data_IF_872898425925
#
_entry.id   IF_872898425925
#
_cell.length_a   1.000
_cell.length_b   1.000
_cell.length_c   1.000
_cell.angle_alpha   90.00
_cell.angle_beta   90.00
_cell.angle_gamma   90.00
#
_symmetry.space_group_name_H-M   'P 1'
#
loop_
_entity.id
_entity.type
_entity.pdbx_description
1 polymer ?
#
# COMPACT_ATOMS: atom_id res chain seq x y z
N UNK A 1 -12.85 -2.59 -7.59
CA UNK A 1 -12.37 -1.17 -7.56
C UNK A 1 -12.85 -0.89 -6.28
N UNK A 2 -11.94 0.19 -5.57
CA UNK A 2 -12.79 0.41 -4.33
C UNK A 2 -12.81 2.69 -4.36
N UNK A 3 -14.26 3.46 -4.85
CA UNK A 3 -14.18 4.48 -4.74
C UNK A 3 -14.66 5.00 -2.96
N UNK A 4 -14.19 6.31 -2.64
CA UNK A 4 -14.61 7.39 -2.15
C UNK A 4 -15.16 8.54 -2.38
N UNK A 5 -15.89 9.58 -1.68
CA UNK A 5 -16.77 9.92 -1.97
C UNK A 5 -17.05 11.01 -0.27
N UNK A 6 -16.05 12.25 -0.78
CA UNK A 6 -16.29 13.15 0.33
C UNK A 6 -16.10 12.69 1.52
N UNK A 7 -15.43 11.61 2.48
CA UNK A 7 -14.95 10.93 3.11
C UNK A 7 -14.12 12.09 4.16
N UNK A 8 -14.91 12.46 5.04
CA UNK A 8 -14.90 13.21 6.24
C UNK A 8 -14.44 12.34 7.79
N UNK A 9 -13.67 12.69 8.71
CA UNK A 9 -13.16 12.22 9.92
C UNK A 9 -12.64 13.24 10.91
N UNK A 10 -13.20 13.48 12.16
CA UNK A 10 -12.88 14.26 13.16
C UNK A 10 -12.53 13.19 14.22
N UNK A 11 -11.83 13.80 15.75
CA UNK A 11 -11.94 13.08 16.84
C UNK A 11 -11.75 14.59 17.78
N UNK A 12 -12.63 14.64 18.59
CA UNK A 12 -12.94 15.26 19.92
C UNK A 12 -12.44 16.84 19.19
N UNK A 13 -13.07 17.28 18.18
CA UNK A 13 -13.18 18.65 17.44
C UNK A 13 -12.21 19.30 16.70
N UNK A 14 -11.52 17.86 16.00
CA UNK A 14 -9.96 18.61 15.43
C UNK A 14 -10.32 17.19 14.11
N UNK A 15 -10.69 18.09 13.03
CA UNK A 15 -10.40 17.60 11.70
C UNK A 15 -9.29 16.51 11.76
N UNK A 16 -9.40 15.87 11.14
CA UNK A 16 -8.26 14.83 10.65
C UNK A 16 -8.26 14.77 9.01
N UNK A 17 -9.34 14.43 8.49
CA UNK A 17 -10.20 14.07 6.94
C UNK A 17 -10.58 14.95 6.46
N UNK A 18 -10.74 15.72 5.69
CA UNK A 18 -11.84 16.72 5.69
C UNK A 18 -12.06 16.54 3.84
N UNK A 19 -13.22 15.97 3.62
CA UNK A 19 -13.91 15.92 2.12
C UNK A 19 -12.85 15.11 1.01
N UNK A 20 -12.08 14.14 1.76
CA UNK A 20 -11.49 13.31 0.62
C UNK A 20 -12.26 12.42 -0.33
N UNK A 21 -11.93 12.43 -1.75
CA UNK A 21 -12.70 11.79 -2.82
C UNK A 21 -11.41 10.97 -3.67
N UNK A 22 -11.58 9.90 -3.98
CA UNK A 22 -10.77 9.15 -4.87
C UNK A 22 -11.52 7.82 -5.48
N UNK A 23 -10.12 7.01 -6.13
CA UNK A 23 -10.81 6.06 -6.78
C UNK A 23 -9.31 5.08 -6.56
N UNK A 24 -9.95 3.44 -6.12
CA UNK A 24 -8.65 2.98 -6.17
C UNK A 24 -9.02 1.75 -6.85
N UNK A 25 -8.29 1.73 -8.11
CA UNK A 25 -8.28 0.94 -9.51
C UNK A 25 -8.19 -0.90 -9.10
N UNK A 26 -8.90 -1.47 -9.54
CA UNK A 26 -8.17 -2.96 -9.37
C UNK A 26 -6.98 -3.15 -10.15
N UNK A 27 -6.50 -4.54 -10.02
CA UNK A 27 -5.60 -5.02 -10.50
C UNK A 27 -3.72 -3.78 -9.95
N UNK A 28 -4.34 -2.73 -9.91
CA UNK A 28 -3.41 -1.82 -9.49
C UNK A 28 -2.80 -1.61 -7.85
N UNK A 29 -1.34 -1.02 -7.80
CA UNK A 29 -0.91 -1.14 -6.79
C UNK A 29 -1.63 0.67 -6.65
N UNK A 30 -2.32 1.01 -5.44
CA UNK A 30 -3.31 2.39 -5.31
C UNK A 30 -1.85 2.77 -4.05
N UNK A 31 -1.19 4.18 -4.17
CA UNK A 31 -0.49 4.29 -3.31
C UNK A 31 -1.71 5.66 -2.14
N UNK A 32 -1.63 5.47 -0.79
CA UNK A 32 -1.94 6.89 -0.35
C UNK A 32 -0.63 7.64 0.15
N UNK A 33 -0.03 8.69 -0.10
CA UNK A 33 1.07 9.05 0.25
C UNK A 33 1.01 10.79 1.36
N UNK A 34 2.32 11.15 1.74
CA UNK A 34 1.90 12.07 2.83
C UNK A 34 3.04 11.92 3.99
N UNK A 35 2.98 13.30 4.68
CA UNK A 35 3.69 13.61 5.77
C UNK A 35 3.10 12.98 6.90
N UNK A 36 3.85 12.35 7.94
CA UNK A 36 2.90 11.76 9.31
C UNK A 36 2.17 12.98 9.33
N UNK A 37 1.09 12.08 9.85
CA UNK A 37 -0.42 12.81 10.80
C UNK A 37 -0.49 13.78 9.61
N UNK A 38 -0.14 13.41 8.13
CA UNK A 38 -1.19 13.63 7.02
C UNK A 38 -3.18 13.19 7.11
N UNK A 39 -3.32 11.87 7.83
CA UNK A 39 -4.56 11.33 7.83
C UNK A 39 -4.44 10.39 6.88
N UNK A 40 -3.66 9.49 6.54
CA UNK A 40 -3.27 8.38 6.01
C UNK A 40 -4.23 7.15 6.29
N UNK A 41 -3.24 6.85 7.38
CA UNK A 41 -3.63 6.02 8.17
C UNK A 41 -4.94 5.87 8.59
N UNK A 42 -5.96 7.22 9.06
CA UNK A 42 -7.19 7.30 9.65
C UNK A 42 -7.86 7.33 8.13
N UNK A 43 -7.47 7.51 6.91
CA UNK A 43 -8.12 6.92 5.98
C UNK A 43 -8.86 5.77 5.25
N UNK A 44 -7.18 5.02 6.08
CA UNK A 44 -7.23 3.48 5.57
C UNK A 44 -8.11 2.80 6.52
N UNK A 45 -7.87 2.99 7.85
CA UNK A 45 -8.85 2.65 8.36
C UNK A 45 -10.24 2.91 8.59
N UNK A 46 -10.95 4.10 8.13
CA UNK A 46 -12.27 3.93 7.66
C UNK A 46 -13.12 3.12 6.47
N UNK A 47 -11.26 3.04 5.39
CA UNK A 47 -11.83 2.50 4.22
C UNK A 47 -11.96 0.99 4.80
N UNK A 48 -11.10 0.24 5.65
CA UNK A 48 -11.23 -1.10 5.92
C UNK A 48 -12.59 -1.32 7.04
N UNK A 49 -13.21 -0.25 7.94
CA UNK A 49 -14.18 -0.24 8.26
C UNK A 49 -13.67 -0.33 10.23
N UNK A 50 -12.35 -0.16 10.26
CA UNK A 50 -12.07 -0.40 11.60
C UNK A 50 -12.34 1.05 12.05
N UNK A 51 -12.53 2.28 11.65
CA UNK A 51 -13.42 3.39 11.70
C UNK A 51 -14.32 3.75 11.11
N UNK A 52 -15.56 4.41 11.80
CA UNK A 52 -16.52 4.77 10.94
C UNK A 52 -16.25 6.21 10.66
N UNK A 53 -16.34 6.87 8.94
CA UNK A 53 -16.24 8.26 8.57
C UNK A 53 -17.40 9.10 9.07
N UNK A 54 -17.50 10.58 9.73
CA UNK A 54 -18.35 11.26 10.12
C UNK A 54 -19.12 11.41 9.33
N UNK A 55 -18.91 11.63 7.67
CA UNK A 55 -19.49 12.05 6.61
C UNK A 55 -18.60 11.46 5.41
N UNK A 56 -19.37 11.01 4.08
CA UNK A 56 -18.98 10.32 2.82
C UNK A 56 -19.50 9.30 2.75
N UNK A 57 -19.25 8.52 1.41
CA UNK A 57 -19.62 7.21 0.66
C UNK A 57 -18.18 6.52 0.76
N UNK A 58 -17.59 4.81 1.04
CA UNK A 58 -16.85 4.28 0.33
C UNK A 58 -17.80 2.90 -0.02
N UNK A 59 -17.88 3.08 -1.54
CA UNK A 59 -17.81 2.16 -2.58
C UNK A 59 -17.29 1.01 -2.81
N UNK A 60 -17.56 -0.31 -2.76
CA UNK A 60 -16.86 -1.56 -3.08
C UNK A 60 -17.36 -2.31 -4.05
N UNK A 61 -17.04 -1.95 -5.36
CA UNK A 61 -17.42 -2.36 -6.97
C UNK A 61 -18.63 -1.73 -6.32
N UNK A 62 -19.66 -2.22 -6.56
CA UNK A 62 -21.51 -1.73 -6.49
C UNK A 62 -21.81 -1.72 -5.01
N UNK A 63 -21.09 -1.82 -4.44
CA UNK A 63 -21.41 -2.20 -2.85
C UNK A 63 -21.60 -1.24 -2.11
N UNK A 64 -22.31 -0.61 -1.24
CA UNK A 64 -22.10 0.69 -0.49
C UNK A 64 -21.73 0.37 1.09
N UNK A 65 -20.88 -0.20 1.48
CA UNK A 65 -20.14 -0.41 2.40
C UNK A 65 -20.22 0.96 3.93
N UNK A 66 -20.63 2.16 3.61
CA UNK A 66 -21.00 2.96 4.53
C UNK A 66 -22.61 2.58 4.93
N UNK A 67 -23.15 1.73 4.03
CA UNK A 67 -24.76 1.66 4.74
C UNK A 67 -24.54 0.21 5.05
N UNK A 68 -23.75 -0.24 4.85
CA UNK A 68 -24.18 -1.85 5.60
C UNK A 68 -24.33 -1.99 6.74
N UNK A 69 -25.23 -2.82 7.16
CA UNK A 69 -25.08 -3.60 8.17
C UNK A 69 -24.04 -4.20 8.41
N UNK A 70 -24.26 -4.52 10.33
CA UNK A 70 -23.19 -5.39 10.94
C UNK A 70 -22.95 -6.52 9.92
N UNK A 71 -23.62 -7.21 9.83
CA UNK A 71 -23.52 -8.39 9.50
C UNK A 71 -22.72 -8.28 7.69
N UNK A 72 -23.50 -7.76 7.12
CA UNK A 72 -22.88 -6.96 5.89
C UNK A 72 -21.24 -6.95 5.62
N UNK A 73 -21.08 -5.72 6.76
CA UNK A 73 -19.58 -5.44 7.39
C UNK A 73 -18.83 -6.21 7.58
N UNK A 74 -19.58 -7.80 8.46
CA UNK A 74 -18.42 -8.87 8.27
C UNK A 74 -18.30 -9.59 7.51
N UNK A 75 -19.09 -9.70 6.08
CA UNK A 75 -18.73 -10.67 4.92
C UNK A 75 -17.87 -10.04 4.12
N UNK A 76 -17.80 -8.45 3.71
CA UNK A 76 -17.43 -7.83 2.99
C UNK A 76 -15.67 -7.93 3.72
N UNK A 77 -15.36 -7.56 5.06
CA UNK A 77 -14.65 -7.76 5.84
C UNK A 77 -13.27 -9.41 5.30
N UNK A 78 -13.90 -10.40 5.53
CA UNK A 78 -13.53 -11.47 4.71
C UNK A 78 -13.29 -11.21 3.24
N UNK A 79 -13.61 -10.57 2.33
CA UNK A 79 -12.83 -9.99 1.36
C UNK A 79 -11.66 -8.92 1.14
N UNK A 80 -11.14 -8.80 2.30
CA UNK A 80 -10.29 -7.36 2.77
C UNK A 80 -9.29 -8.21 3.32
N UNK A 81 -7.60 -8.28 2.50
CA UNK A 81 -6.62 -8.61 3.71
C UNK A 81 -6.35 -7.91 3.95
N UNK A 82 -5.12 -7.53 5.16
CA UNK A 82 -4.62 -6.38 5.66
C UNK A 82 -3.35 -6.65 6.05
N UNK A 83 -2.09 -5.86 5.56
CA UNK A 83 -0.77 -5.96 6.40
C UNK A 83 -0.61 -4.90 6.90
N UNK A 84 -0.39 -5.14 8.27
CA UNK A 84 -0.55 -3.40 9.46
C UNK A 84 1.26 -2.91 9.89
N UNK A 85 1.64 -2.01 9.68
CA UNK A 85 2.84 -1.20 9.84
C UNK A 85 3.80 -2.34 10.55
N UNK A 86 3.30 -2.99 12.04
CA UNK A 86 4.37 -3.83 12.63
C UNK A 86 3.87 -5.59 12.34
N UNK A 87 3.78 -5.51 11.13
CA UNK A 87 3.23 -7.02 10.64
C UNK A 87 1.94 -7.38 11.82
N UNK A 88 1.82 -7.66 12.85
CA UNK A 88 0.99 -7.45 13.76
C UNK A 88 0.84 -9.16 14.10
N UNK A 89 2.10 -9.95 14.32
CA UNK A 89 1.94 -11.30 13.98
C UNK A 89 1.66 -11.35 15.32
N UNK A 90 1.18 -13.14 15.82
CA UNK A 90 1.17 -13.53 17.32
C UNK A 90 2.40 -14.08 17.49
N UNK A 91 3.03 -13.33 18.48
CA UNK A 91 4.55 -14.02 19.14
C UNK A 91 4.28 -15.21 19.62
N UNK A 92 3.71 -15.61 19.79
CA UNK A 92 3.08 -17.25 20.76
C UNK A 92 2.90 -18.27 19.74
N UNK A 93 2.66 -18.06 18.24
CA UNK A 93 2.09 -18.85 17.24
C UNK A 93 3.39 -18.56 16.32
N UNK A 94 3.81 -20.24 15.67
CA UNK A 94 4.43 -20.33 14.48
C UNK A 94 4.28 -19.60 13.46
N UNK A 95 4.75 -19.66 12.42
CA UNK A 95 5.20 -18.61 10.87
C UNK A 95 3.46 -19.66 10.62
N UNK A 96 3.39 -21.04 10.39
CA UNK A 96 2.36 -21.55 10.08
C UNK A 96 0.90 -21.11 10.79
N UNK A 97 0.83 -21.18 12.06
CA UNK A 97 -0.03 -20.84 12.62
C UNK A 97 -0.49 -19.60 12.74
N UNK A 98 0.38 -18.29 12.33
CA UNK A 98 0.13 -17.61 11.98
C UNK A 98 -0.60 -16.96 10.23
N UNK A 99 -0.46 -17.78 10.13
CA UNK A 99 -1.31 -17.80 8.44
C UNK A 99 -2.30 -18.42 8.49
N UNK A 100 -2.66 -19.56 9.16
CA UNK A 100 -3.57 -20.58 9.12
C UNK A 100 -4.50 -19.91 9.89
N UNK A 101 -4.36 -19.15 10.64
CA UNK A 101 -5.63 -18.23 11.90
C UNK A 101 -6.62 -17.82 11.04
N UNK A 102 -7.01 -16.78 10.07
CA UNK A 102 -7.58 -16.64 9.40
C UNK A 102 -8.76 -17.74 8.47
N UNK A 103 -7.70 -18.81 8.42
CA UNK A 103 -8.57 -20.28 7.74
C UNK A 103 -9.12 -20.85 8.89
N UNK A 104 -8.81 -20.71 10.03
CA UNK A 104 -9.39 -21.11 11.37
C UNK A 104 -10.55 -20.31 11.88
N UNK A 105 -10.83 -19.29 11.47
CA UNK A 105 -11.81 -18.31 11.93
C UNK A 105 -13.01 -18.15 10.56
N UNK A 106 -12.21 -18.44 9.20
CA UNK A 106 -13.26 -18.34 8.43
C UNK A 106 -13.59 -18.63 7.38
N UNK A 107 -12.98 -19.90 7.03
CA UNK A 107 -12.69 -20.83 6.51
C UNK A 107 -13.70 -22.57 7.07
N UNK A 108 -14.19 -23.00 6.12
CA UNK A 108 -14.98 -24.50 6.66
C UNK A 108 -14.00 -25.61 6.40
N UNK A 109 -13.31 -25.49 5.54
CA UNK A 109 -12.40 -26.62 4.80
C UNK A 109 -11.45 -27.48 5.66
N UNK A 110 -11.43 -28.48 5.32
CA UNK A 110 -11.04 -29.51 6.24
C UNK A 110 -9.31 -29.26 6.43
N UNK A 111 -8.38 -29.81 7.37
CA UNK A 111 -7.57 -29.27 8.09
C UNK A 111 -6.33 -29.54 7.08
N UNK A 112 -6.30 -30.37 6.01
CA UNK A 112 -5.61 -31.01 5.54
C UNK A 112 -5.69 -29.80 4.02
N UNK A 113 -6.72 -29.36 3.68
CA UNK A 113 -6.71 -28.24 2.35
C UNK A 113 -5.96 -26.94 3.12
N UNK A 114 -5.94 -26.70 4.30
CA UNK A 114 -6.02 -25.10 4.98
C UNK A 114 -4.36 -25.22 5.19
N UNK A 115 -3.94 -26.39 5.62
CA UNK A 115 -2.15 -26.38 5.02
C UNK A 115 -1.95 -26.52 3.60
N UNK A 116 -2.57 -26.96 2.90
CA UNK A 116 -2.28 -26.92 1.56
C UNK A 116 -2.09 -25.34 1.06
N UNK A 117 -3.13 -24.44 1.65
CA UNK A 117 -3.19 -23.33 1.09
C UNK A 117 -2.02 -22.51 2.20
N UNK A 118 -1.85 -22.76 3.31
CA UNK A 118 -0.94 -22.29 4.31
C UNK A 118 0.34 -22.44 2.95
N UNK A 119 0.88 -23.94 2.86
CA UNK A 119 2.19 -23.87 2.27
C UNK A 119 2.62 -23.44 0.91
N UNK A 120 0.82 -23.36 0.13
CA UNK A 120 0.82 -22.44 -1.20
C UNK A 120 1.63 -21.02 -0.98
N UNK A 121 0.82 -20.45 -0.16
CA UNK A 121 1.10 -19.05 0.47
C UNK A 121 2.68 -18.44 0.60
N UNK A 122 3.19 -19.60 1.75
CA UNK A 122 4.46 -19.93 1.97
C UNK A 122 5.29 -19.63 1.16
N UNK A 123 5.23 -20.88 -0.11
CA UNK A 123 6.22 -20.55 -1.22
C UNK A 123 5.84 -19.19 -2.24
N UNK A 124 4.54 -18.90 -2.52
CA UNK A 124 4.40 -17.77 -2.68
C UNK A 124 5.23 -16.36 -2.33
N UNK A 125 5.29 -16.53 -1.33
CA UNK A 125 6.54 -15.01 -0.27
C UNK A 125 7.66 -15.83 -0.18
N UNK A 126 8.29 -16.64 -0.83
CA UNK A 126 9.80 -17.49 -0.92
C UNK A 126 9.76 -17.64 0.56
N UNK A 127 9.06 -18.47 1.57
CA UNK A 127 9.61 -18.45 3.09
C UNK A 127 9.52 -20.11 3.18
N UNK A 128 9.59 -20.79 2.43
CA UNK A 128 9.84 -22.61 2.31
C UNK A 128 10.63 -22.48 3.48
N UNK A 129 10.28 -23.78 4.32
CA UNK A 129 11.03 -23.96 5.97
C UNK A 129 10.97 -23.61 6.74
N UNK A 130 10.13 -22.15 6.63
CA UNK A 130 9.92 -21.01 7.73
C UNK A 130 8.68 -21.92 8.91
N UNK A 131 7.82 -22.91 8.56
CA UNK A 131 6.87 -23.31 9.18
C UNK A 131 6.70 -23.50 10.73
N UNK A 132 7.48 -23.89 11.30
CA UNK A 132 8.03 -24.07 12.30
C UNK A 132 8.56 -23.41 13.33
N UNK A 133 8.73 -22.07 12.96
CA UNK A 133 9.63 -20.88 13.30
C UNK A 133 8.87 -19.86 14.30
N UNK A 134 8.92 -19.43 15.23
CA UNK A 134 8.26 -17.99 15.92
C UNK A 134 9.10 -16.74 15.04
N UNK A 135 7.87 -15.53 15.44
CA UNK A 135 8.44 -14.42 15.01
C UNK A 135 9.40 -14.36 15.58
N UNK A 136 9.63 -14.46 16.59
CA UNK A 136 11.24 -14.43 17.48
C UNK A 136 12.62 -14.64 16.66
N UNK A 137 12.46 -15.88 15.86
CA UNK A 137 13.72 -16.70 15.10
C UNK A 137 13.65 -16.21 13.26
N UNK A 138 12.87 -15.11 13.08
CA UNK A 138 13.05 -14.75 11.89
C UNK A 138 13.42 -13.30 11.82
N UNK A 139 14.03 -12.79 10.94
CA UNK A 139 13.91 -11.64 10.59
C UNK A 139 13.05 -10.35 10.24
N UNK A 140 13.09 -9.05 10.28
CA UNK A 140 12.24 -7.56 10.02
C UNK A 140 11.39 -8.34 8.36
N UNK A 141 12.30 -8.65 7.50
CA UNK A 141 11.57 -8.83 6.37
C UNK A 141 10.83 -10.02 5.96
N UNK A 142 11.47 -11.45 6.78
CA UNK A 142 10.44 -12.26 6.53
C UNK A 142 9.12 -12.50 7.64
N UNK A 143 9.18 -11.11 8.52
CA UNK A 143 7.96 -11.03 9.29
C UNK A 143 6.96 -10.28 8.45
N UNK A 144 7.67 -9.71 7.50
CA UNK A 144 7.02 -8.49 6.38
C UNK A 144 5.73 -10.12 5.40
N UNK A 145 6.85 -10.57 5.02
CA UNK A 145 6.50 -11.54 4.18
C UNK A 145 5.66 -12.56 4.80
N UNK A 146 5.46 -12.96 6.23
CA UNK A 146 4.32 -13.82 6.51
C UNK A 146 3.54 -13.09 7.06
N UNK A 147 3.35 -11.54 7.24
CA UNK A 147 2.25 -10.80 7.20
C UNK A 147 1.37 -10.83 5.79
N UNK A 148 2.23 -10.52 4.93
CA UNK A 148 0.94 -10.72 3.48
C UNK A 148 1.01 -12.20 3.11
N UNK A 149 1.51 -12.91 2.74
CA UNK A 149 1.35 -14.35 3.48
C UNK A 149 -0.07 -14.55 4.09
N UNK A 150 -0.30 -14.41 5.46
CA UNK A 150 -1.65 -13.80 6.11
C UNK A 150 -2.44 -13.19 5.48
N UNK A 151 -2.04 -12.37 5.10
CA UNK A 151 -3.16 -11.48 4.32
C UNK A 151 -3.83 -12.17 3.18
N UNK A 152 -3.06 -12.98 2.47
CA UNK A 152 -3.88 -13.35 1.24
C UNK A 152 -4.26 -14.84 1.55
N UNK A 153 -4.22 -14.80 2.35
CA UNK A 153 -4.79 -16.50 2.33
C UNK A 153 -5.97 -16.94 2.63
N UNK A 154 -6.76 -15.74 2.19
CA UNK A 154 -8.34 -16.13 2.31
C UNK A 154 -8.76 -16.05 0.96
N UNK A 155 -7.49 -16.00 -0.03
CA UNK A 155 -7.64 -14.88 -1.55
C UNK A 155 -8.82 -13.81 -1.22
N UNK A 156 -8.24 -12.55 -0.87
CA UNK A 156 -9.49 -11.33 -1.20
C UNK A 156 -9.04 -10.86 -2.10
N UNK A 157 -9.90 -9.78 -2.54
CA UNK A 157 -10.38 -8.87 -3.28
C UNK A 157 -9.61 -7.80 -3.42
N UNK A 158 -9.20 -7.52 -2.44
CA UNK A 158 -8.92 -6.04 -1.67
C UNK A 158 -7.34 -6.09 -0.45
N UNK A 159 -6.59 -5.66 -1.02
CA UNK A 159 -5.44 -5.62 0.03
C UNK A 159 -5.18 -4.57 0.37
N UNK A 160 -4.87 -4.19 1.68
CA UNK A 160 -4.61 -2.84 2.50
C UNK A 160 -3.55 -3.50 2.94
N UNK A 161 -2.58 -2.20 2.89
CA UNK A 161 -0.91 -2.48 3.05
C UNK A 161 -0.43 -1.01 4.03
N UNK A 162 -0.85 -0.80 5.11
CA UNK A 162 -0.13 0.00 5.90
C UNK A 162 1.33 0.23 6.40
N UNK A 163 2.18 0.94 5.79
CA UNK A 163 3.43 1.25 6.15
C UNK A 163 4.42 0.05 5.76
N UNK A 164 4.50 -1.03 4.24
CA UNK A 164 4.78 -2.48 4.68
C UNK A 164 6.28 -2.34 5.01
N UNK A 165 7.30 -1.36 4.43
CA UNK A 165 8.55 -1.20 4.09
C UNK A 165 8.96 -1.00 5.60
N UNK A 166 8.17 -0.12 6.54
CA UNK A 166 8.89 0.14 7.52
C UNK A 166 9.60 -0.71 8.68
N UNK A 167 11.10 0.31 8.82
CA UNK A 167 11.76 -0.84 9.47
C UNK A 167 12.77 -1.37 8.74
N UNK A 168 12.59 -1.33 7.41
CA UNK A 168 13.39 -2.06 6.51
C UNK A 168 14.93 -1.31 5.85
N UNK A 169 15.40 -2.42 5.43
CA UNK A 169 16.66 -1.56 4.34
C UNK A 169 16.43 -1.65 3.15
N UNK A 170 16.70 -0.64 2.45
CA UNK A 170 16.22 -0.22 1.39
C UNK A 170 16.46 -1.78 -0.06
N UNK A 171 17.09 -2.57 0.18
CA UNK A 171 16.91 -3.75 -0.48
C UNK A 171 15.92 -4.95 -0.10
N UNK A 172 15.85 -5.13 0.63
CA UNK A 172 14.79 -5.39 1.80
C UNK A 172 13.40 -4.93 1.46
N UNK A 173 13.13 -3.69 1.02
CA UNK A 173 12.07 -2.44 0.91
C UNK A 173 11.65 -3.29 -0.28
N UNK A 174 12.67 -2.88 -1.90
CA UNK A 174 12.62 -3.48 -2.46
C UNK A 174 11.51 -4.68 -2.89
N UNK A 175 12.39 -6.26 -2.52
CA UNK A 175 11.85 -7.00 -2.48
C UNK A 175 10.02 -7.32 -2.32
N UNK A 176 9.57 -6.46 -1.23
CA UNK A 176 8.38 -6.39 -0.22
C UNK A 176 7.65 -5.52 -1.16
N UNK A 177 8.02 -4.39 -1.92
CA UNK A 177 7.05 -4.06 -3.07
C UNK A 177 6.92 -4.53 -4.00
N UNK A 178 8.08 -5.18 -4.66
CA UNK A 178 7.87 -6.00 -5.80
C UNK A 178 7.06 -7.24 -5.83
N UNK A 179 6.81 -7.97 -4.34
CA UNK A 179 6.04 -9.27 -3.92
C UNK A 179 4.73 -8.72 -4.16
N UNK A 180 4.56 -7.34 -3.54
CA UNK A 180 2.93 -6.95 -3.00
C UNK A 180 2.52 -6.61 -4.65
N UNK A 181 3.61 -5.66 -5.69
CA UNK A 181 2.90 -5.72 -6.94
C UNK A 181 2.94 -6.69 -7.83
N UNK A 182 3.69 -8.17 -8.00
CA UNK A 182 2.88 -8.92 -8.10
C UNK A 182 2.01 -9.86 -8.12
N UNK A 183 1.61 -9.73 -6.43
CA UNK A 183 0.57 -10.46 -5.83
C UNK A 183 -0.63 -9.31 -6.44
N UNK A 184 -0.84 -7.94 -6.73
CA UNK A 184 -2.16 -7.61 -7.26
C UNK A 184 -2.08 -7.67 -8.26
N UNK A 185 -1.08 -8.08 -9.29
CA UNK A 185 -1.27 -8.34 -10.49
C UNK A 185 -1.78 -9.49 -10.72
N UNK A 186 -1.24 -10.67 -10.40
CA UNK A 186 -1.41 -12.03 -10.74
C UNK A 186 -3.01 -12.28 -10.06
N UNK A 187 -2.78 -11.77 -8.99
CA UNK A 187 -4.97 -12.15 -8.58
C UNK A 187 -5.59 -11.14 -8.76
N UNK A 188 -5.23 -10.43 -9.89
CA UNK A 188 -6.24 -9.03 -10.25
C UNK A 188 -7.05 -8.19 -8.57
N UNK A 189 -5.98 -8.28 -7.74
CA UNK A 189 -6.07 -7.32 -6.10
C UNK A 189 -6.45 -5.87 -6.48
N UNK A 190 -7.17 -5.42 -6.28
CA UNK A 190 -7.13 -4.08 -5.67
C UNK A 190 -6.59 -3.85 -4.34
N UNK A 191 -5.42 -3.32 -4.68
CA UNK A 191 -4.19 -2.81 -3.41
C UNK A 191 -4.32 -1.65 -3.48
N UNK A 192 -4.37 -1.25 -1.91
CA UNK A 192 -4.71 0.07 -1.64
C UNK A 192 -3.06 0.35 -0.43
N UNK A 193 -1.96 0.70 -0.47
CA UNK A 193 -0.73 1.44 0.23
C UNK A 193 -0.91 2.25 0.68
N UNK A 194 -0.77 2.46 2.26
CA UNK A 194 0.17 4.10 2.78
C UNK A 194 1.48 3.61 2.68
N UNK A 195 2.04 4.57 2.53
CA UNK A 195 3.62 4.69 2.29
C UNK A 195 3.99 6.18 2.33
N UNK A 196 5.22 6.84 3.10
CA UNK A 196 5.99 7.58 3.33
C UNK A 196 7.22 7.47 2.45
N UNK A 197 7.29 6.14 1.80
CA UNK A 197 9.16 5.89 1.18
C UNK A 197 8.36 5.88 -0.66
N UNK A 198 9.85 7.57 -0.37
CA UNK A 198 9.34 7.42 -2.31
C UNK A 198 10.13 6.57 -3.08
N UNK A 199 11.19 5.87 -2.70
CA UNK A 199 11.64 4.53 -3.87
C UNK A 199 9.80 3.67 -4.22
N UNK A 200 9.05 3.45 -2.72
CA UNK A 200 8.05 2.54 -3.39
C UNK A 200 6.95 3.06 -4.30
N UNK A 201 6.88 4.86 -3.65
CA UNK A 201 6.37 5.45 -4.91
C UNK A 201 6.20 5.14 -5.96
N UNK A 202 7.70 5.56 -6.56
CA UNK A 202 8.66 5.60 -8.16
C UNK A 202 8.05 3.92 -8.42
N UNK A 203 8.67 2.66 -7.89
CA UNK A 203 8.78 1.56 -8.27
C UNK A 203 7.30 0.75 -8.84
N UNK A 204 6.25 1.35 -7.73
CA UNK A 204 5.05 0.10 -7.58
C UNK A 204 3.68 1.34 -8.17
N UNK A 205 4.10 2.53 -7.82
CA UNK A 205 2.83 3.25 -7.49
C UNK A 205 2.02 3.84 -9.11
N UNK A 206 1.32 2.46 -9.49
CA UNK A 206 0.34 2.69 -10.53
C UNK A 206 -0.26 4.16 -10.65
N UNK A 207 -1.32 4.09 -9.23
CA UNK A 207 -2.43 5.42 -8.64
C UNK A 207 -1.83 6.03 -7.44
N UNK A 208 -1.65 7.17 -7.34
CA UNK A 208 -1.02 8.25 -6.22
C UNK A 208 -1.95 9.00 -5.75
N UNK A 209 -2.45 9.09 -4.50
CA UNK A 209 -3.72 9.56 -3.76
C UNK A 209 -2.08 10.72 -2.98
N UNK A 210 -1.84 11.41 -3.09
CA UNK A 210 -1.37 12.60 -2.00
C UNK A 210 -2.32 13.42 -1.67
N UNK A 211 -1.93 13.17 0.16
CA UNK A 211 -2.62 14.03 1.20
C UNK A 211 -1.70 14.92 1.73
N UNK A 212 -2.37 15.80 2.10
CA UNK A 212 -1.84 16.71 2.80
C UNK A 212 -2.49 17.49 3.51
N UNK A 213 -2.32 18.32 5.14
CA UNK A 213 -3.15 18.36 6.34
C UNK A 213 -4.97 17.54 6.22
N UNK A 214 -4.77 16.37 5.68
CA UNK A 214 -6.36 15.87 6.17
C UNK A 214 -7.35 15.91 4.70
N UNK A 215 -6.48 16.39 3.73
CA UNK A 215 -7.24 16.95 2.21
C UNK A 215 -6.53 16.07 1.34
N UNK A 216 -7.21 15.69 0.00
CA UNK A 216 -6.45 15.52 -1.19
C UNK A 216 -5.77 16.87 -1.29
N UNK A 217 -4.53 16.61 -1.60
CA UNK A 217 -3.48 17.99 -2.65
C UNK A 217 -3.49 17.70 -4.13
N UNK A 218 -3.29 16.33 -4.41
CA UNK A 218 -2.92 15.99 -5.74
C UNK A 218 -3.22 14.44 -5.91
N UNK A 219 -3.22 14.13 -7.15
CA UNK A 219 -3.81 12.60 -7.30
C UNK A 219 -2.96 12.51 -8.92
N UNK A 220 -2.57 11.41 -9.19
CA UNK A 220 -2.09 10.80 -10.41
C UNK A 220 -1.15 9.41 -10.03
N UNK A 221 -0.01 9.35 -10.93
CA UNK A 221 0.63 7.89 -11.17
C UNK A 221 2.38 8.62 -10.52
N UNK A 222 3.15 7.61 -10.44
CA UNK A 222 4.44 7.79 -10.55
C UNK A 222 5.60 8.30 -11.92
N UNK A 223 5.15 8.35 -12.97
CA UNK A 223 5.23 8.89 -14.00
C UNK A 223 5.10 10.20 -13.70
N UNK A 224 3.34 10.61 -13.63
CA UNK A 224 2.58 12.45 -13.67
C UNK A 224 3.49 13.15 -12.51
N UNK A 225 3.85 12.26 -11.59
CA UNK A 225 4.54 12.80 -10.17
C UNK A 225 5.77 14.04 -10.63
N UNK A 226 6.96 13.33 -11.70
CA UNK A 226 8.07 13.76 -11.61
C UNK A 226 7.74 15.82 -12.30
N UNK A 227 6.49 15.49 -13.10
CA UNK A 227 5.90 16.45 -13.97
C UNK A 227 5.43 17.23 -13.40
N UNK A 228 4.25 17.17 -12.12
CA UNK A 228 3.84 18.04 -11.13
C UNK A 228 4.54 19.39 -11.15
N UNK A 229 3.06 20.28 -10.70
CA UNK A 229 4.14 21.62 -10.53
C UNK A 229 2.86 21.82 -9.49
N UNK A 230 2.65 20.77 -8.37
CA UNK A 230 2.20 21.04 -7.06
C UNK A 230 3.31 21.34 -6.41
N UNK A 231 3.19 22.70 -5.65
CA UNK A 231 4.65 22.69 -4.77
C UNK A 231 4.81 21.94 -3.65
N UNK A 232 3.63 21.89 -2.71
CA UNK A 232 3.36 21.02 -1.72
C UNK A 232 4.14 19.61 -1.70
N UNK A 233 3.32 18.94 -3.01
CA UNK A 233 3.80 17.60 -3.49
C UNK A 233 5.30 17.51 -3.80
N UNK A 234 5.79 18.76 -4.62
CA UNK A 234 7.43 18.66 -4.99
C UNK A 234 8.60 19.09 -3.80
N UNK A 235 7.77 20.12 -2.91
CA UNK A 235 8.76 19.97 -1.49
C UNK A 235 8.68 18.70 -0.59
N UNK A 236 7.51 17.88 -0.90
CA UNK A 236 7.46 16.30 0.22
C UNK A 236 8.42 15.26 -0.62
N UNK A 237 8.21 15.31 -1.93
CA UNK A 237 8.82 13.81 -2.95
C UNK A 237 10.53 14.16 -3.12
N UNK A 238 10.61 15.85 -3.38
CA UNK A 238 11.99 16.14 -3.71
C UNK A 238 12.89 16.88 -2.53
N UNK A 239 12.30 16.22 -1.08
CA UNK A 239 12.79 17.50 -0.10
C UNK A 239 14.45 17.08 -0.39
N UNK A 240 15.20 16.11 -0.81
CA UNK A 240 16.91 16.26 -0.73
C UNK A 240 16.93 16.94 -2.24
N UNK A 241 18.00 17.88 -1.98
CA UNK A 241 19.32 17.91 -3.06
C UNK A 241 19.05 16.99 -4.83
N UNK A 242 19.58 15.81 -3.92
CA UNK A 242 19.96 15.33 -4.93
C UNK A 242 18.68 14.46 -5.68
N UNK A 243 17.41 14.51 -4.91
CA UNK A 243 16.11 14.68 -5.99
C UNK A 243 15.83 15.40 -6.64
N UNK A 244 16.02 16.52 -5.97
CA UNK A 244 15.88 17.78 -7.21
C UNK A 244 16.81 17.91 -8.64
N UNK A 245 17.54 17.73 -8.04
CA UNK A 245 18.42 17.20 -9.39
C UNK A 245 18.31 16.20 -10.26
N UNK A 246 18.05 14.73 -9.90
CA UNK A 246 17.93 13.58 -10.74
C UNK A 246 16.30 13.71 -11.12
N UNK A 247 15.47 15.13 -10.78
CA UNK A 247 13.69 15.50 -10.95
C UNK A 247 14.62 16.40 -12.65
N UNK A 248 15.54 17.42 -12.13
CA UNK A 248 16.03 18.55 -13.14
C UNK A 248 16.05 18.00 -13.96
N UNK A 249 17.17 16.60 -14.07
CA UNK A 249 17.95 16.11 -15.41
C UNK A 249 16.72 15.21 -15.99
N UNK A 250 15.72 14.53 -15.29
CA UNK A 250 14.98 13.84 -15.97
C UNK A 250 14.03 14.57 -16.53
N UNK A 251 13.56 16.14 -16.22
CA UNK A 251 12.60 16.94 -17.13
C UNK A 251 13.47 17.52 -18.31
N UNK A 252 15.10 17.60 -18.32
CA UNK A 252 16.04 17.79 -19.66
C UNK A 252 16.04 16.87 -20.59
N UNK A 253 16.04 15.75 -20.22
CA UNK A 253 16.21 14.42 -21.04
C UNK A 253 14.65 14.53 -21.46
N UNK A 254 13.22 14.62 -21.08
CA UNK A 254 12.20 14.47 -21.77
C UNK A 254 11.98 15.69 -23.06
N UNK A 255 12.51 16.68 -22.20
CA UNK A 255 12.44 17.95 -23.01
C UNK A 255 13.08 18.24 -24.28
N UNK A 256 14.11 17.11 -24.57
CA UNK A 256 15.12 16.95 -25.48
C UNK A 256 16.63 18.01 -25.77
N UNK A 257 16.75 18.44 -24.31
CA UNK A 257 17.58 19.37 -24.06
C UNK A 257 18.71 19.34 -24.47
N UNK A 258 19.00 17.43 -23.74
CA UNK A 258 20.29 16.81 -23.16
C UNK A 258 21.20 16.79 -24.35
N UNK A 259 20.31 16.48 -25.41
CA UNK A 259 21.27 16.27 -26.92
C UNK A 259 21.75 17.41 -27.56
N UNK A 260 21.17 18.64 -27.07
CA UNK A 260 21.82 19.77 -27.61
C UNK A 260 23.25 20.26 -26.34
N UNK A 261 22.87 20.35 -25.35
CA UNK A 261 24.14 20.27 -23.92
C UNK A 261 25.22 19.32 -24.22
N UNK A 262 24.41 17.98 -24.27
CA UNK A 262 25.82 16.87 -25.03
C UNK A 262 26.79 17.38 -26.39
N UNK A 263 26.30 17.84 -27.44
CA UNK A 263 26.72 18.42 -28.49
C UNK A 263 27.23 19.17 -28.41
N UNK A 264 26.89 20.26 -27.54
CA UNK A 264 27.39 21.72 -27.15
C UNK A 264 28.88 21.49 -26.38
N UNK A 265 28.83 20.51 -25.51
CA UNK A 265 30.19 20.16 -24.64
C UNK A 265 31.14 19.51 -25.32
N UNK A 266 30.50 18.57 -26.11
CA UNK A 266 31.15 17.47 -27.66
C UNK A 266 32.22 18.81 -28.57
N UNK A 267 31.88 20.00 -28.97
CA UNK A 267 31.49 21.02 -29.68
C UNK A 267 33.11 22.29 -28.64
N UNK A 268 32.95 22.20 -27.54
CA UNK A 268 34.19 23.11 -26.91
C UNK A 268 34.84 22.23 -26.64
N UNK A 269 35.30 20.99 -26.38
CA UNK A 269 36.42 20.38 -25.73
C UNK A 269 37.21 19.69 -26.96
N UNK A 270 36.56 19.91 -28.06
CA UNK A 270 37.31 19.19 -29.13
C UNK A 270 37.65 20.21 -30.03
#
# INVERSE_FOLDING_TARGET
>A
MISINNIAKGFSDKPVIEGVSAEFETGKCNLIIGASGSGKTVLMKCLVGLITPDAGEIMYDSENFSLMNTEAKKIMRRKIGMLFQGSALFDSKTVEQNIMFPLDMFSHDTRAEKQKRVDMVLDRVNLNGAHKKFPAEISGGMKKRVGIARSIVLNPQYLFCDEPNSGLDPQTSLVIDKLIREITTEYNITTVINTHDMNSVMEIGDRILYMYQGKKEWEGNSKEIIFSKNEKLNSFIFASDFLKDAKDMRMLEVSGKIDEKRNMDQLLNG
#
